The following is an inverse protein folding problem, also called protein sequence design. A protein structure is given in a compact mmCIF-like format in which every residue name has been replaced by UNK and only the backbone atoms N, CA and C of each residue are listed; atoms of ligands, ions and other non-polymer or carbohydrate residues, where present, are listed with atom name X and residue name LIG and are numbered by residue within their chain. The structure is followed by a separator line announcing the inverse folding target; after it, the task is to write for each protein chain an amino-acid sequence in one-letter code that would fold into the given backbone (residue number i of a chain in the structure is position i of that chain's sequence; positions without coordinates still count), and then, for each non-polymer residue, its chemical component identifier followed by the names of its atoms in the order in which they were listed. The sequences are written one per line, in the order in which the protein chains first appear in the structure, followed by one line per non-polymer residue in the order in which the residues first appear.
data_IF_846784260620
#
_entry.id   IF_846784260620
#
_cell.length_a   1.000
_cell.length_b   1.000
_cell.length_c   1.000
_cell.angle_alpha   90.00
_cell.angle_beta   90.00
_cell.angle_gamma   90.00
#
_symmetry.space_group_name_H-M   'P 1'
#
loop_
_entity.id
_entity.type
_entity.pdbx_description
1 polymer ?
#
# COMPACT_ATOMS: atom_id res chain seq x y z
N UNK A 1 2.44 -18.11 0.54
CA UNK A 1 3.22 -16.98 0.41
C UNK A 1 3.77 -16.03 -0.44
N UNK A 2 2.91 -14.45 -0.82
CA UNK A 2 2.96 -13.85 -1.64
C UNK A 2 4.23 -13.04 -1.77
N UNK A 3 4.63 -12.03 -2.72
CA UNK A 3 5.51 -11.17 -2.67
C UNK A 3 4.53 -10.21 -3.43
N UNK A 4 4.36 -9.04 -2.56
CA UNK A 4 3.52 -8.20 -3.19
C UNK A 4 4.05 -6.84 -3.51
N UNK A 5 3.58 -6.53 -5.21
CA UNK A 5 3.98 -5.41 -5.64
C UNK A 5 3.00 -4.13 -5.27
N UNK A 6 3.84 -2.38 -5.80
CA UNK A 6 3.39 -1.64 -5.36
C UNK A 6 1.60 -1.17 -5.96
N UNK A 7 0.61 -2.06 -7.26
CA UNK A 7 -0.37 -1.96 -7.49
C UNK A 7 -1.48 -2.59 -6.71
N UNK A 8 -0.82 -3.62 -6.27
CA UNK A 8 -1.50 -4.73 -5.27
C UNK A 8 -2.01 -4.08 -3.63
N UNK A 9 -0.52 -3.20 -3.19
CA UNK A 9 -0.51 -2.59 -1.71
C UNK A 9 -1.57 -1.51 -2.23
N UNK A 10 -1.34 -1.02 -3.35
CA UNK A 10 -2.27 0.39 -3.58
C UNK A 10 -3.67 0.36 -3.54
N UNK A 11 -4.01 -1.09 -3.94
CA UNK A 11 -5.70 -1.49 -4.34
C UNK A 11 -6.26 -1.70 -2.83
N UNK A 12 -5.43 -2.94 -2.00
CA UNK A 12 -5.53 -2.97 -0.61
C UNK A 12 -5.88 -1.40 0.21
N UNK A 13 -5.23 -0.70 -0.24
CA UNK A 13 -5.10 0.84 0.80
C UNK A 13 -7.04 1.07 0.31
N UNK A 14 -7.57 0.49 -0.96
CA UNK A 14 -8.96 1.39 -1.05
C UNK A 14 -10.46 0.58 -0.29
N UNK A 15 -9.44 -0.27 0.78
CA UNK A 15 -10.59 -1.26 0.82
C UNK A 15 -11.32 -0.97 2.18
N UNK A 16 -10.80 0.49 3.04
CA UNK A 16 -11.53 1.48 4.03
C UNK A 16 -12.28 1.88 3.22
N UNK A 17 -12.51 2.95 1.75
CA UNK A 17 -13.22 3.42 1.22
C UNK A 17 -14.23 2.81 0.40
N UNK A 18 -14.42 0.96 0.46
CA UNK A 18 -15.34 0.88 -0.22
C UNK A 18 -14.86 0.66 -1.65
N UNK A 19 -13.73 0.89 -1.71
CA UNK A 19 -13.50 1.12 -3.43
C UNK A 19 -12.47 0.09 -3.90
N UNK A 20 -12.40 -1.04 -3.33
CA UNK A 20 -11.51 -2.48 -3.71
C UNK A 20 -12.40 -2.59 -4.80
N UNK A 21 -11.30 -3.54 -5.67
CA UNK A 21 -11.94 -4.54 -6.79
C UNK A 21 -11.93 -5.39 -5.89
N UNK A 22 -13.69 -5.90 -6.42
CA UNK A 22 -14.29 -7.68 -5.61
C UNK A 22 -13.33 -8.72 -5.82
N UNK A 23 -12.18 -8.73 -6.98
CA UNK A 23 -11.20 -9.60 -6.98
C UNK A 23 -10.03 -9.52 -6.15
N UNK A 24 -9.90 -8.68 -6.05
CA UNK A 24 -8.30 -8.26 -4.47
C UNK A 24 -8.83 -8.60 -3.38
N UNK A 25 -10.23 -7.87 -3.42
CA UNK A 25 -10.91 -8.32 -1.89
C UNK A 25 -11.10 -9.60 -1.51
N UNK A 26 -11.29 -10.73 -2.41
CA UNK A 26 -11.51 -11.86 -2.25
C UNK A 26 -10.16 -12.89 -2.36
N UNK A 27 -9.16 -12.34 -3.24
CA UNK A 27 -8.03 -12.89 -2.80
C UNK A 27 -7.22 -12.60 -1.75
N UNK A 28 -7.60 -11.24 -1.16
CA UNK A 28 -6.40 -10.73 0.03
C UNK A 28 -7.35 -11.23 1.25
N UNK A 29 -8.55 -11.51 1.41
CA UNK A 29 -9.58 -12.75 2.31
C UNK A 29 -9.00 -14.06 2.25
N UNK A 30 -8.71 -14.56 1.37
CA UNK A 30 -8.40 -16.12 0.96
C UNK A 30 -6.47 -16.47 1.50
N UNK A 31 -5.74 -15.61 1.97
CA UNK A 31 -4.98 -15.96 2.01
C UNK A 31 -4.53 -15.33 3.77
N UNK A 32 -3.23 -15.56 4.57
CA UNK A 32 -2.74 -15.20 5.43
C UNK A 32 -1.98 -14.19 5.40
N UNK A 33 -2.51 -12.60 6.09
CA UNK A 33 -1.40 -11.69 6.31
C UNK A 33 0.21 -12.33 6.34
N UNK A 34 0.39 -13.06 7.49
CA UNK A 34 1.79 -13.44 7.58
C UNK A 34 2.31 -14.04 6.17
N UNK A 35 1.13 -15.05 5.71
CA UNK A 35 2.57 -14.55 4.15
C UNK A 35 2.13 -14.10 2.93
N UNK A 36 2.02 -12.57 3.37
CA UNK A 36 2.30 -11.57 2.08
C UNK A 36 3.34 -11.17 2.71
N UNK A 37 4.24 -10.61 1.93
CA UNK A 37 5.77 -9.76 1.82
C UNK A 37 6.05 -8.57 1.27
N UNK A 38 6.40 -7.68 1.67
CA UNK A 38 6.84 -6.67 0.53
C UNK A 38 8.37 -6.49 0.34
N UNK A 39 8.83 -6.29 -1.34
CA UNK A 39 9.99 -5.64 -0.83
C UNK A 39 10.46 -4.47 -0.54
N UNK A 40 11.60 -4.56 -0.23
CA UNK A 40 12.16 -2.87 0.82
C UNK A 40 12.07 -1.75 -0.88
N UNK A 41 12.76 -2.87 -2.32
CA UNK A 41 12.22 -2.34 -3.24
C UNK A 41 10.67 -1.39 -3.51
N UNK A 42 10.47 -2.08 -3.33
CA UNK A 42 8.44 -1.76 -3.25
C UNK A 42 7.74 -0.40 -2.22
N UNK A 43 8.70 -0.42 -1.00
CA UNK A 43 8.95 0.57 -0.36
C UNK A 43 9.66 1.92 -0.84
N UNK A 44 10.65 1.41 -1.45
CA UNK A 44 11.50 2.74 -1.91
C UNK A 44 10.43 3.41 -2.94
N UNK A 45 10.17 2.60 -4.06
CA UNK A 45 9.37 3.08 -4.90
C UNK A 45 8.16 4.06 -4.61
N UNK A 46 7.36 3.46 -3.58
CA UNK A 46 6.20 4.34 -2.54
C UNK A 46 7.12 5.68 -2.11
N UNK A 47 8.03 5.57 -1.52
CA UNK A 47 8.22 6.53 -0.77
C UNK A 47 8.59 7.77 -1.55
N UNK A 48 10.08 7.51 -2.77
CA UNK A 48 10.04 8.50 -4.20
C UNK A 48 8.28 9.14 -4.44
N UNK A 49 7.62 7.97 -4.97
CA UNK A 49 6.20 8.92 -5.35
C UNK A 49 5.85 9.49 -4.54
N UNK A 50 5.78 9.48 -3.33
CA UNK A 50 5.17 10.36 -2.24
C UNK A 50 6.16 11.70 -1.87
N UNK A 51 7.35 11.84 -2.01
CA UNK A 51 8.32 12.71 -2.38
C UNK A 51 8.37 13.48 -3.59
N UNK A 52 7.87 12.81 -4.85
CA UNK A 52 7.97 13.37 -6.14
C UNK A 52 6.17 14.67 -6.20
N UNK A 53 5.45 13.75 -5.35
CA UNK A 53 3.69 14.23 -4.98
C UNK A 53 4.25 15.26 -4.33
N UNK A 54 4.80 15.30 -2.90
CA UNK A 54 4.92 16.39 -2.35
C UNK A 54 5.47 17.52 -3.00
N UNK A 55 6.46 17.84 -3.96
CA UNK A 55 6.45 19.21 -4.44
C UNK A 55 5.72 19.88 -5.79
N UNK A 56 4.36 19.15 -5.37
CA UNK A 56 2.61 19.72 -6.26
C UNK A 56 1.83 19.97 -4.98
N UNK A 57 1.81 18.46 -4.04
CA UNK A 57 0.48 18.49 -3.18
C UNK A 57 0.93 17.60 -2.05
N UNK A 58 1.80 18.83 -1.35
CA UNK A 58 2.62 18.10 0.00
C UNK A 58 1.23 17.65 1.19
N UNK A 59 -0.14 18.37 0.80
CA UNK A 59 -1.56 17.77 1.45
C UNK A 59 -1.39 16.07 1.38
N UNK A 60 -1.85 15.73 0.01
CA UNK A 60 -1.86 14.70 -0.06
C UNK A 60 -0.67 13.89 -0.17
N UNK A 61 0.70 14.08 0.17
CA UNK A 61 1.97 13.69 -0.15
C UNK A 61 1.83 13.40 1.48
N UNK A 62 1.64 14.39 2.12
CA UNK A 62 1.59 14.10 4.23
C UNK A 62 0.88 12.74 4.37
N UNK A 63 -0.81 12.69 3.43
CA UNK A 63 -1.58 11.63 4.10
C UNK A 63 -1.12 10.07 3.92
N UNK A 64 -0.62 10.13 2.44
CA UNK A 64 0.13 9.11 1.59
C UNK A 64 1.30 8.64 2.49
N UNK A 65 2.33 9.55 3.27
CA UNK A 65 3.65 9.22 4.14
C UNK A 65 2.67 8.33 5.52
N UNK A 66 1.89 9.10 6.10
CA UNK A 66 0.89 8.52 7.26
C UNK A 66 0.67 6.94 6.77
N UNK A 67 -0.03 7.26 5.64
CA UNK A 67 -0.59 5.80 5.62
C UNK A 67 0.55 4.49 5.52
N UNK A 68 1.83 4.87 4.42
CA UNK A 68 2.91 3.88 4.80
C UNK A 68 3.12 4.17 5.78
N UNK A 69 3.97 4.75 6.80
CA UNK A 69 4.32 4.50 8.32
C UNK A 69 3.27 4.40 8.90
N UNK A 70 2.10 4.33 9.78
CA UNK A 70 1.09 4.17 10.34
C UNK A 70 0.53 2.78 10.13
N UNK A 71 0.59 2.32 8.95
CA UNK A 71 -0.59 1.04 8.32
C UNK A 71 0.26 0.01 7.60
N UNK A 72 0.99 0.56 6.57
CA UNK A 72 1.70 -0.38 6.16
C UNK A 72 3.06 -0.90 6.38
N UNK A 73 4.40 -0.20 6.91
CA UNK A 73 5.55 -0.44 7.62
C UNK A 73 4.99 -1.59 8.95
N UNK A 74 3.71 -1.60 9.84
CA UNK A 74 3.69 -2.07 11.22
C UNK A 74 2.63 -3.13 10.67
N UNK A 75 2.71 -3.63 9.42
CA UNK A 75 1.94 -4.68 9.11
C UNK A 75 2.55 -5.66 8.16
N UNK A 76 3.62 -5.59 8.23
CA UNK A 76 4.45 -6.49 7.00
C UNK A 76 5.89 -6.22 7.92
#
# INVERSE_FOLDING_TARGET
MYLLDTNALSELRKRRSGKISAAVEAWAGSVDQADMFLSVITIMEIELGIALLERRDTRQAGVLRLWLHDKVMPAF
#
